data_IF_821707836917
#
_entry.id   IF_821707836917
#
_cell.length_a   1.000
_cell.length_b   1.000
_cell.length_c   1.000
_cell.angle_alpha   90.00
_cell.angle_beta   90.00
_cell.angle_gamma   90.00
#
_symmetry.space_group_name_H-M   'P 1'
#
loop_
_entity.id
_entity.type
_entity.pdbx_description
1 polymer ?
#
# COMPACT_ATOMS: atom_id res chain seq x y z
N UNK A 1 -17.21 0.54 -16.52
CA UNK A 1 -16.49 -0.47 -16.42
C UNK A 1 -15.66 -1.22 -14.69
N UNK A 2 -15.09 -1.70 -14.92
CA UNK A 2 -15.20 -2.31 -13.58
C UNK A 2 -13.64 -1.44 -13.72
N UNK A 3 -13.41 -1.27 -12.50
CA UNK A 3 -12.28 -0.60 -12.59
C UNK A 3 -11.23 -1.57 -12.35
N UNK A 4 -9.64 -1.83 -11.99
CA UNK A 4 -8.99 -2.12 -11.88
C UNK A 4 -8.77 -3.20 -10.38
N UNK A 5 -8.44 -4.06 -10.31
CA UNK A 5 -8.35 -4.40 -8.44
C UNK A 5 -7.17 -4.29 -7.95
N UNK A 6 -6.69 -3.13 -7.41
CA UNK A 6 -5.28 -2.62 -7.00
C UNK A 6 -5.05 -2.56 -5.26
N UNK A 7 -4.50 -3.25 -5.10
CA UNK A 7 -3.83 -3.30 -3.41
C UNK A 7 -2.65 -2.00 -3.23
N UNK A 8 -2.74 -1.15 -2.44
CA UNK A 8 -1.93 -0.42 -1.62
C UNK A 8 -1.11 -0.94 -0.37
N UNK A 9 0.51 -0.81 -0.45
CA UNK A 9 0.94 -1.15 0.55
C UNK A 9 2.27 -0.46 0.93
N UNK A 10 2.26 0.85 1.98
CA UNK A 10 2.90 1.50 2.32
C UNK A 10 2.64 1.86 3.85
N UNK A 11 3.60 2.60 4.34
CA UNK A 11 3.95 3.69 5.73
C UNK A 11 3.87 4.68 5.70
N UNK A 12 4.36 5.29 6.63
CA UNK A 12 4.78 7.04 6.70
C UNK A 12 5.63 7.36 6.02
N UNK A 13 5.57 8.47 5.72
CA UNK A 13 6.25 9.36 5.31
C UNK A 13 5.51 9.69 3.35
N UNK A 14 5.96 9.30 2.18
CA UNK A 14 5.58 9.63 0.90
C UNK A 14 4.33 9.05 0.56
N UNK A 15 4.44 7.80 1.50
CA UNK A 15 3.64 6.71 1.47
C UNK A 15 2.24 7.47 1.20
N UNK A 16 1.51 8.01 2.23
CA UNK A 16 0.48 9.28 1.91
C UNK A 16 0.52 9.85 0.29
N UNK A 17 1.41 10.83 -0.11
CA UNK A 17 1.62 10.97 -0.97
C UNK A 17 1.03 10.40 -1.79
N UNK A 18 1.82 9.08 -2.17
CA UNK A 18 1.46 8.19 -3.53
C UNK A 18 -0.25 7.70 -3.27
N UNK A 19 -0.56 7.46 -2.19
CA UNK A 19 -1.93 6.85 -1.92
C UNK A 19 -2.93 7.98 -2.58
N UNK A 20 -2.96 9.55 -2.07
CA UNK A 20 -3.30 10.45 -2.45
C UNK A 20 -3.41 10.48 -3.62
N UNK A 21 -2.57 10.41 -4.11
CA UNK A 21 -1.92 10.91 -5.79
C UNK A 21 -3.63 9.66 -6.35
N UNK A 22 -3.67 8.62 -6.17
CA UNK A 22 -3.97 7.39 -6.90
C UNK A 22 -5.42 7.89 -6.31
N UNK A 23 -5.97 8.42 -4.91
CA UNK A 23 -7.32 8.87 -4.95
C UNK A 23 -7.93 9.32 -5.51
N UNK A 24 -6.87 10.67 -5.83
CA UNK A 24 -7.40 11.60 -6.36
C UNK A 24 -7.50 11.49 -8.19
N UNK A 25 -6.71 10.40 -8.53
CA UNK A 25 -6.76 9.91 -9.99
C UNK A 25 -7.84 8.86 -10.30
N UNK A 26 -8.82 8.86 -9.16
CA UNK A 26 -10.10 7.99 -9.35
C UNK A 26 -9.72 6.54 -8.77
N UNK A 27 -8.27 6.24 -8.23
CA UNK A 27 -8.16 4.93 -8.29
C UNK A 27 -8.48 4.74 -6.86
N UNK A 28 -9.24 4.05 -6.61
CA UNK A 28 -9.62 3.24 -4.79
C UNK A 28 -9.18 2.15 -4.86
N UNK A 29 -8.08 1.52 -4.25
CA UNK A 29 -7.76 0.33 -3.55
C UNK A 29 -8.53 -0.53 -2.99
N UNK A 30 -8.48 -1.42 -3.40
CA UNK A 30 -9.42 -2.79 -2.19
C UNK A 30 -9.37 -2.83 -0.87
N UNK A 31 -7.75 -2.45 -0.53
CA UNK A 31 -7.33 -2.27 0.75
C UNK A 31 -6.04 -1.71 0.72
N UNK A 32 -5.18 -1.36 1.88
CA UNK A 32 -4.54 -0.45 1.94
C UNK A 32 -3.94 -1.37 3.40
N UNK A 33 -2.63 -1.95 2.90
CA UNK A 33 -1.94 -2.68 3.97
C UNK A 33 -0.72 -1.73 4.47
N UNK A 34 -0.76 -1.68 5.99
CA UNK A 34 0.65 -0.52 6.30
C UNK A 34 1.18 -1.36 7.33
N UNK A 35 2.08 -0.92 7.72
CA UNK A 35 2.57 -1.18 9.00
C UNK A 35 1.67 -1.43 10.58
N UNK A 36 1.68 -2.31 11.29
CA UNK A 36 0.99 -2.21 13.08
C UNK A 36 1.20 -0.79 13.36
N UNK A 37 0.85 -0.36 13.68
CA UNK A 37 0.73 1.29 14.57
C UNK A 37 1.78 0.54 15.54
N UNK A 38 2.51 1.90 16.19
CA UNK A 38 3.60 1.89 17.00
C UNK A 38 4.06 3.05 17.82
N UNK A 39 4.17 2.86 19.31
CA UNK A 39 4.55 3.65 19.69
C UNK A 39 5.01 4.74 19.34
N UNK A 40 5.32 5.85 18.99
CA UNK A 40 5.37 7.08 18.77
C UNK A 40 6.15 8.47 19.85
N UNK A 41 7.11 9.09 19.72
CA UNK A 41 7.19 10.10 19.87
C UNK A 41 7.66 9.76 21.74
N UNK A 42 7.26 10.93 22.45
CA UNK A 42 7.95 10.76 24.02
C UNK A 42 6.84 10.07 25.09
N UNK A 43 5.43 10.59 24.23
CA UNK A 43 4.48 9.71 25.20
C UNK A 43 4.74 8.06 25.17
N UNK A 44 5.03 7.43 24.35
CA UNK A 44 4.70 6.20 23.51
C UNK A 44 3.26 5.68 23.59
N UNK A 45 2.56 6.81 23.07
CA UNK A 45 1.36 6.38 22.48
C UNK A 45 1.20 6.04 21.44
N UNK A 46 1.02 5.13 20.94
CA UNK A 46 0.42 4.17 19.69
C UNK A 46 -0.79 5.12 18.61
N UNK A 47 0.17 5.83 17.84
CA UNK A 47 -0.31 6.69 16.55
C UNK A 47 -0.63 5.35 15.65
N UNK A 48 -1.79 5.75 14.73
CA UNK A 48 -2.43 5.52 13.64
C UNK A 48 -1.12 6.35 12.24
N UNK A 49 -0.82 6.06 11.65
CA UNK A 49 0.02 6.68 10.34
C UNK A 49 -0.73 7.20 10.05
N UNK A 50 -0.35 8.04 8.99
CA UNK A 50 -0.87 9.17 8.21
C UNK A 50 -1.62 7.93 6.98
N UNK A 51 -0.82 7.32 6.39
CA UNK A 51 -1.65 6.46 5.40
C UNK A 51 -2.72 5.86 6.44
N UNK A 52 -3.19 5.30 7.34
CA UNK A 52 -4.16 4.46 8.38
C UNK A 52 -4.86 5.44 8.18
N UNK A 53 -4.49 6.59 8.53
CA UNK A 53 -5.38 7.64 9.07
C UNK A 53 -6.25 8.36 7.87
N UNK A 54 -5.67 7.96 6.84
CA UNK A 54 -6.27 8.54 5.32
C UNK A 54 -7.21 7.39 4.87
N UNK A 55 -6.67 6.30 5.01
CA UNK A 55 -7.55 5.11 4.19
C UNK A 55 -8.72 5.29 4.94
N UNK A 56 -8.53 5.10 6.55
CA UNK A 56 -10.19 5.34 7.57
C UNK A 56 -11.00 6.21 7.42
N UNK A 57 -10.86 7.14 7.12
CA UNK A 57 -11.58 8.39 6.63
C UNK A 57 -12.34 8.20 5.39
N UNK A 58 -11.38 7.18 4.13
CA UNK A 58 -11.62 7.34 3.19
C UNK A 58 -12.71 5.98 2.70
N UNK A 59 -12.75 5.15 3.88
CA UNK A 59 -13.98 3.97 4.13
C UNK A 59 -12.54 3.25 3.27
N UNK A 60 -11.28 3.03 3.03
CA UNK A 60 -10.50 2.20 2.59
C UNK A 60 -10.27 1.13 3.43
N UNK A 61 -10.76 -0.53 3.29
CA UNK A 61 -10.42 -1.22 4.03
C UNK A 61 -8.45 -0.98 4.38
N UNK A 62 -8.22 -1.02 6.34
CA UNK A 62 -7.04 -1.22 6.42
C UNK A 62 -6.53 -2.45 6.91
N UNK A 63 -5.42 -2.85 6.63
CA UNK A 63 -4.68 -4.04 6.98
C UNK A 63 -3.50 -4.22 7.62
N UNK A 64 -3.59 -4.54 8.49
CA UNK A 64 -1.87 -4.07 9.59
C UNK A 64 -1.47 -5.44 9.92
N UNK A 65 -0.90 -6.36 8.60
CA UNK A 65 -0.16 -7.54 9.19
C UNK A 65 0.83 -7.32 9.92
N UNK A 66 1.13 -8.52 11.03
CA UNK A 66 2.86 -8.29 11.44
C UNK A 66 3.68 -9.13 10.53
N UNK A 67 3.57 -9.76 9.70
CA UNK A 67 4.16 -10.17 8.68
C UNK A 67 3.53 -11.11 7.28
N UNK A 68 4.17 -10.52 6.70
CA UNK A 68 3.75 -10.70 5.37
C UNK A 68 4.09 -12.11 4.47
N UNK A 69 5.02 -12.68 5.48
CA UNK A 69 5.30 -14.44 5.30
C UNK A 69 3.89 -15.25 5.99
N UNK A 70 2.79 -14.61 6.92
CA UNK A 70 2.12 -15.48 7.52
C UNK A 70 0.80 -15.99 6.77
N UNK A 71 0.67 -17.46 6.53
CA UNK A 71 -0.37 -17.78 5.62
C UNK A 71 -1.12 -17.43 5.22
N UNK A 72 -2.22 -16.90 6.54
CA UNK A 72 -3.67 -16.24 6.48
C UNK A 72 -3.09 -15.04 5.58
N UNK A 73 -2.14 -14.15 6.00
CA UNK A 73 -2.35 -13.05 5.30
C UNK A 73 -1.81 -13.14 3.98
N UNK A 74 -0.85 -14.19 3.08
CA UNK A 74 -0.96 -14.71 2.10
C UNK A 74 -2.29 -14.87 1.45
N UNK A 75 -3.13 -15.96 1.78
CA UNK A 75 -4.29 -16.28 1.55
C UNK A 75 -5.16 -15.03 1.25
N UNK A 76 -5.25 -14.27 2.33
CA UNK A 76 -6.46 -12.83 1.83
C UNK A 76 -6.20 -12.53 0.70
N UNK A 77 -4.48 -11.67 0.40
CA UNK A 77 -3.80 -11.35 -0.46
C UNK A 77 -4.91 -11.99 -1.60
N UNK A 78 -4.37 -13.17 -1.70
CA UNK A 78 -4.71 -13.72 -2.82
C UNK A 78 -6.10 -14.04 -2.75
N UNK A 79 -7.21 -13.65 -2.08
CA UNK A 79 -8.55 -14.25 -2.23
C UNK A 79 -8.90 -13.04 -2.70
N UNK A 80 -8.07 -11.78 -2.11
CA UNK A 80 -8.69 -10.07 -2.81
C UNK A 80 -8.47 -10.22 -5.02
N UNK A 81 -7.63 -10.99 -5.48
CA UNK A 81 -7.22 -11.30 -6.31
C UNK A 81 -7.24 -9.78 -7.09
N UNK A 82 -6.44 -9.25 -6.91
CA UNK A 82 -5.36 -7.97 -7.38
C UNK A 82 -5.14 -8.33 -8.57
N UNK A 83 -5.23 -7.06 -9.49
CA UNK A 83 -4.30 -6.94 -10.69
C UNK A 83 -2.98 -6.25 -10.57
N UNK A 84 -2.71 -5.74 -9.45
CA UNK A 84 -1.62 -5.08 -9.58
C UNK A 84 -1.14 -4.75 -7.65
N UNK A 85 -0.10 -4.82 -7.66
CA UNK A 85 -0.14 -4.10 -5.87
C UNK A 85 1.36 -2.84 -5.71
N UNK A 86 0.25 -1.69 -5.59
CA UNK A 86 1.46 -0.65 -5.25
C UNK A 86 2.17 -0.75 -4.15
N UNK A 87 3.41 -0.49 -3.88
CA UNK A 87 4.12 -0.29 -2.90
C UNK A 87 4.86 0.92 -3.14
N UNK A 88 4.97 2.19 -1.92
CA UNK A 88 5.20 2.57 -1.60
C UNK A 88 6.10 3.21 0.52
N UNK A 89 7.21 2.36 0.09
CA UNK A 89 7.39 2.42 1.54
C UNK A 89 7.08 1.64 2.52
N UNK A 90 6.58 0.76 1.79
CA UNK A 90 6.35 -0.17 3.07
C UNK A 90 6.88 -0.71 4.62
N UNK A 91 8.22 -0.75 3.99
CA UNK A 91 8.98 -0.85 5.50
C UNK A 91 9.62 -2.69 5.67
N UNK A 92 8.80 -3.24 4.53
CA UNK A 92 9.39 -4.72 4.87
C UNK A 92 9.72 -5.16 3.12
N UNK A 93 10.12 -5.79 3.02
CA UNK A 93 10.68 -6.80 2.18
C UNK A 93 9.21 -7.67 1.57
N UNK A 94 8.38 -7.52 0.39
CA UNK A 94 7.50 -8.26 -0.19
C UNK A 94 8.10 -9.70 -0.51
N UNK A 95 7.48 -10.82 0.18
CA UNK A 95 7.63 -12.47 -0.10
C UNK A 95 7.76 -12.34 -1.98
N UNK A 96 8.47 -13.09 -2.02
CA UNK A 96 8.30 -13.85 -3.66
C UNK A 96 6.77 -14.29 -3.80
N UNK A 97 6.48 -14.58 -3.16
CA UNK A 97 5.09 -15.42 -3.46
C UNK A 97 3.73 -14.46 -3.27
N UNK A 98 4.33 -13.25 -2.55
CA UNK A 98 3.51 -12.10 -2.67
C UNK A 98 3.58 -11.38 -4.12
N UNK A 99 4.68 -10.88 -4.21
CA UNK A 99 4.96 -10.58 -5.68
C UNK A 99 4.23 -11.17 -7.00
N UNK A 100 3.62 -12.33 -6.52
CA UNK A 100 3.33 -13.11 -8.00
C UNK A 100 2.24 -13.25 -7.93
N UNK A 101 1.36 -13.09 -6.68
CA UNK A 101 0.34 -13.15 -6.69
C UNK A 101 -0.60 -11.62 -7.30
N UNK A 102 -0.07 -10.53 -7.68
CA UNK A 102 -1.03 -9.87 -8.63
C UNK A 102 -0.91 -10.25 -10.19
N UNK A 103 -2.02 -10.09 -10.96
CA UNK A 103 -1.69 -9.84 -12.22
C UNK A 103 -1.11 -9.82 -12.97
N UNK A 104 -0.70 -8.52 -12.41
CA UNK A 104 0.50 -7.81 -13.39
C UNK A 104 1.85 -7.31 -12.61
N UNK A 105 1.85 -7.82 -10.89
CA UNK A 105 2.38 -7.58 -10.47
C UNK A 105 2.83 -6.62 -9.49
N UNK A 106 3.99 -6.48 -9.23
CA UNK A 106 3.72 -5.53 -8.06
C UNK A 106 4.99 -4.02 -8.69
N UNK A 107 4.36 -2.54 -8.10
CA UNK A 107 4.95 -1.47 -8.92
C UNK A 107 5.56 -0.84 -7.87
N UNK A 108 6.50 -0.56 -7.57
CA UNK A 108 6.92 -0.15 -6.55
C UNK A 108 7.73 1.63 -6.67
N UNK A 109 7.16 2.38 -5.97
CA UNK A 109 7.19 3.70 -6.38
C UNK A 109 7.93 4.23 -5.48
N UNK A 110 9.28 5.20 -5.68
CA UNK A 110 10.28 5.91 -5.01
C UNK A 110 9.93 7.47 -4.55
N UNK A 111 10.29 7.60 -3.74
CA UNK A 111 10.16 8.91 -3.49
C UNK A 111 10.95 9.78 -4.48
N UNK A 112 11.98 9.81 -4.49
CA UNK A 112 12.18 10.38 -5.61
C UNK A 112 11.50 10.98 -6.79
N UNK A 113 10.67 10.66 -7.12
CA UNK A 113 9.69 10.27 -8.35
C UNK A 113 8.51 11.39 -7.98
N UNK A 114 8.15 11.48 -6.78
CA UNK A 114 7.07 12.04 -6.80
C UNK A 114 6.36 13.69 -7.04
N UNK A 115 7.70 14.17 -6.97
CA UNK A 115 6.91 15.68 -7.26
C UNK A 115 6.93 15.69 -9.24
N UNK A 116 7.88 14.81 -9.29
CA UNK A 116 7.57 14.52 -10.81
C UNK A 116 6.39 13.23 -11.41
N UNK A 117 5.63 13.27 -10.79
CA UNK A 117 5.12 12.45 -10.98
C UNK A 117 3.85 12.50 -12.14
N UNK A 118 4.50 12.27 -13.54
CA UNK A 118 3.73 12.77 -14.74
C UNK A 118 3.34 11.55 -15.38
N UNK A 119 3.56 10.31 -14.87
CA UNK A 119 3.76 8.92 -15.20
C UNK A 119 4.75 9.29 -16.53
N UNK A 120 5.67 9.92 -15.94
CA UNK A 120 6.86 10.12 -17.71
C UNK A 120 7.18 8.92 -17.46
N UNK A 121 7.90 8.25 -16.57
CA UNK A 121 8.65 7.01 -16.49
C UNK A 121 7.75 5.79 -15.94
N UNK A 122 7.60 4.74 -16.87
CA UNK A 122 6.98 3.51 -16.29
C UNK A 122 7.82 2.82 -15.06
N UNK A 123 7.19 2.70 -13.96
CA UNK A 123 7.92 2.53 -12.69
C UNK A 123 7.62 0.82 -12.89
N UNK A 124 9.46 0.53 -13.15
CA UNK A 124 9.52 -1.18 -12.74
C UNK A 124 9.03 -2.01 -11.95
N UNK A 125 8.49 -3.22 -11.80
CA UNK A 125 8.28 -3.55 -10.62
C UNK A 125 9.76 -4.59 -10.25
#
# INVERSE_FOLDING_TARGET
MSGRRILFAGTPGFALASLRALYDSGIIPLAVFTQPDRPAGRGRKVKASPVKEFALRENIVVRQPESLKDTDVINEISDLQADLIIVAAYGSILPQVILDLPKHGCLNVHASLLPRWRGAAPIQA
#
